data_IF_440702114763
#
_entry.id   IF_440702114763
#
_cell.length_a   1.000
_cell.length_b   1.000
_cell.length_c   1.000
_cell.angle_alpha   90.00
_cell.angle_beta   90.00
_cell.angle_gamma   90.00
#
_symmetry.space_group_name_H-M   'P 1'
#
loop_
_entity.id
_entity.type
_entity.pdbx_description
1 polymer ?
#
# COMPACT_ATOMS: atom_id res chain seq x y z
N UNK A 1 43.05 24.54 -49.22
CA UNK A 1 44.67 23.35 -48.27
C UNK A 1 44.17 22.77 -47.29
N UNK A 2 44.00 21.55 -47.54
CA UNK A 2 44.58 19.97 -47.37
C UNK A 2 44.82 20.20 -45.96
N UNK A 3 43.56 19.17 -45.15
CA UNK A 3 43.52 17.92 -44.70
C UNK A 3 44.89 17.61 -43.10
N UNK A 4 44.33 16.72 -42.77
CA UNK A 4 44.31 15.23 -42.63
C UNK A 4 43.48 14.77 -40.96
N UNK A 5 43.03 13.81 -41.18
CA UNK A 5 42.35 12.60 -40.16
C UNK A 5 43.45 12.45 -38.90
N UNK A 6 43.41 11.60 -37.65
CA UNK A 6 43.53 10.92 -37.45
C UNK A 6 42.41 10.39 -36.66
N UNK A 7 42.52 8.65 -36.70
CA UNK A 7 41.79 7.84 -36.29
C UNK A 7 42.14 7.07 -35.35
N UNK A 8 42.03 6.15 -34.24
CA UNK A 8 41.96 5.25 -33.56
C UNK A 8 41.13 4.57 -33.03
N UNK A 9 41.14 3.30 -33.62
CA UNK A 9 40.49 2.19 -33.26
C UNK A 9 41.82 1.40 -32.91
N UNK A 10 41.36 0.49 -31.47
CA UNK A 10 41.91 -0.32 -31.03
C UNK A 10 41.33 -0.39 -29.31
N UNK A 11 40.90 -1.79 -29.10
CA UNK A 11 41.00 -3.13 -29.16
C UNK A 11 40.28 -4.13 -28.53
N UNK A 12 39.06 -4.65 -28.98
CA UNK A 12 38.47 -5.84 -28.61
C UNK A 12 39.12 -7.20 -29.03
N UNK A 13 39.54 -7.80 -27.60
CA UNK A 13 40.00 -8.96 -27.32
C UNK A 13 40.44 -9.38 -25.70
N UNK A 14 40.12 -10.97 -25.61
CA UNK A 14 41.19 -11.54 -24.37
C UNK A 14 40.08 -12.07 -23.19
N UNK A 15 39.35 -12.87 -23.39
CA UNK A 15 39.21 -14.23 -22.44
C UNK A 15 38.81 -13.85 -20.99
N UNK A 16 37.67 -14.46 -21.03
CA UNK A 16 37.79 -15.82 -20.43
C UNK A 16 38.03 -16.22 -19.22
N UNK A 17 37.87 -16.67 -18.22
CA UNK A 17 38.21 -17.66 -17.19
C UNK A 17 38.95 -17.26 -15.76
N UNK A 18 38.33 -17.12 -14.52
CA UNK A 18 38.37 -17.63 -13.59
C UNK A 18 36.97 -18.21 -12.82
N UNK A 19 36.03 -19.35 -12.80
CA UNK A 19 35.43 -19.69 -11.99
C UNK A 19 35.94 -19.87 -10.48
N UNK A 20 36.15 -19.29 -9.33
CA UNK A 20 36.76 -19.91 -8.60
C UNK A 20 35.43 -19.72 -7.41
N UNK A 21 34.66 -20.85 -7.25
CA UNK A 21 33.74 -21.39 -6.34
C UNK A 21 34.87 -21.91 -5.35
N UNK A 22 34.58 -20.52 -4.15
CA UNK A 22 35.27 -21.05 -2.92
C UNK A 22 34.06 -21.40 -1.99
N UNK A 23 34.20 -22.74 -1.78
CA UNK A 23 33.09 -23.55 -1.04
C UNK A 23 33.38 -23.14 0.56
N UNK A 24 32.54 -22.02 0.93
CA UNK A 24 32.43 -21.79 2.31
C UNK A 24 31.44 -23.06 3.29
N UNK A 25 31.98 -23.70 3.53
CA UNK A 25 30.97 -24.64 4.71
C UNK A 25 30.23 -23.80 5.36
N UNK A 26 28.93 -24.39 5.36
CA UNK A 26 27.42 -24.07 6.35
C UNK A 26 27.91 -23.69 7.56
N UNK A 27 27.28 -22.53 8.09
CA UNK A 27 26.59 -21.88 8.89
C UNK A 27 25.12 -21.70 8.29
N UNK A 28 24.47 -22.58 8.79
CA UNK A 28 22.55 -21.36 8.42
C UNK A 28 23.25 -20.04 9.39
N UNK A 29 22.92 -19.19 8.77
CA UNK A 29 22.67 -17.79 9.70
C UNK A 29 21.14 -18.35 9.61
N UNK A 30 21.36 -18.06 11.03
CA UNK A 30 19.59 -18.04 11.73
C UNK A 30 18.84 -17.24 11.19
N UNK A 31 18.35 -17.31 10.17
CA UNK A 31 16.70 -16.65 9.57
C UNK A 31 16.03 -16.31 11.24
N UNK A 32 17.02 -15.17 11.42
CA UNK A 32 16.35 -14.03 12.35
C UNK A 32 14.77 -13.88 11.74
N UNK A 33 14.13 -15.00 12.63
CA UNK A 33 12.06 -15.30 12.56
C UNK A 33 12.66 -13.53 12.34
N UNK A 34 11.98 -12.71 11.24
CA UNK A 34 11.22 -11.86 11.57
C UNK A 34 10.38 -11.32 12.55
N UNK A 35 10.84 -11.01 13.53
CA UNK A 35 10.27 -10.10 14.98
C UNK A 35 9.07 -9.78 13.95
N UNK A 36 8.08 -10.55 14.49
CA UNK A 36 6.95 -10.08 14.06
C UNK A 36 6.90 -9.21 15.08
N UNK A 37 7.16 -8.13 15.45
CA UNK A 37 6.35 -7.16 16.21
C UNK A 37 5.15 -7.46 16.10
N UNK A 38 4.52 -7.82 17.36
CA UNK A 38 2.93 -7.98 16.75
C UNK A 38 2.16 -7.08 17.18
N UNK A 39 2.29 -6.12 16.58
CA UNK A 39 1.32 -4.99 15.95
C UNK A 39 0.04 -4.69 16.87
N UNK A 40 -0.12 -4.49 17.75
CA UNK A 40 -1.05 -4.80 18.81
C UNK A 40 -2.61 -4.67 17.65
N UNK A 41 -3.33 -4.94 17.10
CA UNK A 41 -4.33 -4.56 16.17
C UNK A 41 -5.38 -4.20 17.28
N UNK A 42 -6.05 -2.92 16.99
CA UNK A 42 -6.67 -1.73 17.13
C UNK A 42 -8.13 -2.60 17.25
N UNK A 43 -8.57 -3.29 16.05
CA UNK A 43 -9.67 -4.21 16.33
C UNK A 43 -9.08 -5.65 15.49
N UNK A 44 -10.28 -6.38 15.46
CA UNK A 44 -10.16 -7.72 14.67
C UNK A 44 -11.34 -7.81 14.17
N UNK A 45 -11.88 -8.17 12.74
CA UNK A 45 -12.76 -8.40 12.26
C UNK A 45 -12.83 -9.91 11.82
N UNK A 46 -13.66 -10.70 11.74
CA UNK A 46 -14.10 -11.75 11.72
C UNK A 46 -15.32 -12.27 10.81
N UNK A 47 -16.32 -11.33 10.31
CA UNK A 47 -17.22 -11.17 9.56
C UNK A 47 -16.99 -10.77 8.47
N UNK A 48 -17.76 -10.93 7.14
CA UNK A 48 -17.37 -9.91 6.18
C UNK A 48 -18.16 -8.74 6.27
N UNK A 49 -17.60 -7.37 6.10
CA UNK A 49 -17.93 -6.60 6.54
C UNK A 49 -17.62 -5.55 5.09
N UNK A 50 -17.81 -4.42 5.15
CA UNK A 50 -17.61 -3.07 4.68
C UNK A 50 -17.31 -2.10 5.73
N UNK A 51 -15.75 -2.10 5.64
CA UNK A 51 -15.26 -0.06 6.07
C UNK A 51 -14.67 0.45 5.59
N UNK A 52 -15.42 1.61 5.69
CA UNK A 52 -14.83 2.86 5.45
C UNK A 52 -14.27 3.46 6.78
N UNK A 53 -12.81 3.60 5.87
CA UNK A 53 -11.77 4.19 7.18
C UNK A 53 -11.59 6.18 6.75
N UNK A 54 -11.60 6.99 8.00
CA UNK A 54 -11.34 8.26 7.42
C UNK A 54 -10.51 8.69 8.40
N UNK A 55 -9.42 9.92 7.82
CA UNK A 55 -8.27 10.26 9.06
C UNK A 55 -8.56 10.51 10.39
N UNK A 56 -7.51 10.57 10.72
CA UNK A 56 -7.69 10.82 12.58
C UNK A 56 -6.82 12.76 12.24
N UNK A 57 -7.04 13.13 13.51
CA UNK A 57 -6.71 14.43 13.52
C UNK A 57 -4.79 15.11 12.84
N UNK A 58 -4.09 13.07 12.87
CA UNK A 58 -2.61 13.41 12.94
C UNK A 58 -2.86 13.48 11.63
N UNK A 59 -3.16 12.05 11.14
CA UNK A 59 -3.38 12.38 9.06
C UNK A 59 -3.91 13.68 8.72
N UNK A 60 -4.74 14.46 9.47
CA UNK A 60 -5.55 15.06 8.83
C UNK A 60 -4.23 16.18 8.57
N UNK A 61 -3.84 16.64 9.81
CA UNK A 61 -2.77 17.68 9.66
C UNK A 61 -1.47 17.41 8.52
N UNK A 62 -1.17 16.46 8.52
CA UNK A 62 0.00 15.88 7.67
C UNK A 62 -0.54 16.02 6.27
N UNK A 63 -1.88 15.67 5.91
CA UNK A 63 -2.37 15.94 4.64
C UNK A 63 -2.45 17.40 4.45
N UNK A 64 -2.79 18.00 5.39
CA UNK A 64 -3.08 19.44 5.14
C UNK A 64 -1.46 20.52 4.90
N UNK A 65 -0.57 19.28 5.59
CA UNK A 65 1.21 20.24 5.03
C UNK A 65 1.33 19.73 3.81
N UNK A 66 0.97 18.30 3.50
CA UNK A 66 2.02 17.95 2.10
C UNK A 66 0.88 18.71 1.12
N UNK A 67 -0.49 18.74 1.04
CA UNK A 67 -0.90 19.11 -0.40
C UNK A 67 -1.56 20.79 -0.27
N UNK A 68 -1.15 21.15 1.18
CA UNK A 68 -1.77 22.78 0.88
C UNK A 68 -3.25 22.82 2.07
N UNK A 69 -3.57 23.98 2.53
CA UNK A 69 -5.07 23.66 2.83
C UNK A 69 -6.22 23.40 2.29
N UNK A 70 -5.98 24.44 1.25
CA UNK A 70 -7.14 24.97 0.06
C UNK A 70 -7.76 23.51 -0.37
N UNK A 71 -6.67 22.77 -0.76
CA UNK A 71 -6.47 21.31 -1.56
C UNK A 71 -7.06 20.49 -0.51
N UNK A 72 -6.68 20.56 0.56
CA UNK A 72 -7.57 19.83 1.56
C UNK A 72 -8.75 19.72 1.21
N UNK A 73 -9.24 20.85 1.87
CA UNK A 73 -11.05 20.75 1.83
C UNK A 73 -11.58 20.97 0.65
N UNK A 74 -11.00 20.59 -0.67
CA UNK A 74 -11.35 20.19 -1.85
C UNK A 74 -10.89 18.33 -1.76
N UNK A 75 -10.00 17.96 -1.40
CA UNK A 75 -10.09 16.49 -1.35
C UNK A 75 -11.34 15.92 -0.16
N UNK A 76 -11.42 17.05 1.03
CA UNK A 76 -12.68 16.40 2.04
C UNK A 76 -14.10 16.48 1.48
N UNK A 77 -14.13 17.16 0.57
CA UNK A 77 -15.74 17.47 0.08
C UNK A 77 -15.54 16.42 -0.77
N UNK A 78 -14.77 15.84 -1.85
CA UNK A 78 -14.73 14.66 -2.33
C UNK A 78 -15.03 13.33 -1.23
N UNK A 79 -14.09 13.14 -0.66
CA UNK A 79 -14.61 12.17 0.44
C UNK A 79 -15.65 11.75 1.19
N UNK A 80 -16.32 13.15 1.04
CA UNK A 80 -17.99 13.06 2.15
C UNK A 80 -18.81 13.10 1.22
N UNK A 81 -18.68 13.44 -0.28
CA UNK A 81 -19.78 13.04 -1.36
C UNK A 81 -19.68 11.52 -1.76
N UNK A 82 -18.36 10.98 -1.58
CA UNK A 82 -18.33 9.33 -2.39
C UNK A 82 -18.58 9.12 -0.74
N UNK A 83 -18.43 8.83 0.15
CA UNK A 83 -18.84 8.26 1.75
C UNK A 83 -20.32 8.65 1.64
N UNK A 84 -21.27 9.00 1.48
CA UNK A 84 -22.53 9.28 1.32
C UNK A 84 -23.04 8.37 0.61
N UNK A 85 -22.65 8.30 -0.97
CA UNK A 85 -23.15 7.35 -2.08
C UNK A 85 -22.84 6.14 -1.61
N UNK A 86 -21.32 5.88 -0.88
CA UNK A 86 -21.18 4.75 -0.58
C UNK A 86 -22.22 4.05 0.69
N UNK A 87 -22.61 4.73 1.29
CA UNK A 87 -23.14 4.51 2.37
C UNK A 87 -24.97 4.35 2.31
N UNK A 88 -25.23 5.06 1.00
CA UNK A 88 -26.47 4.68 0.37
C UNK A 88 -26.16 3.32 -0.48
N UNK A 89 -25.82 3.20 -1.32
CA UNK A 89 -25.72 2.03 -1.77
C UNK A 89 -25.18 0.93 -1.15
N UNK A 90 -24.71 0.93 0.13
CA UNK A 90 -24.31 0.02 1.25
C UNK A 90 -24.56 -0.09 2.13
N UNK A 91 -25.44 0.46 2.54
CA UNK A 91 -26.43 0.91 3.99
C UNK A 91 -25.28 -0.02 5.34
N UNK A 92 -25.03 -1.16 5.52
CA UNK A 92 -24.25 -2.03 5.66
C UNK A 92 -22.37 -1.55 6.71
N UNK A 93 -22.11 -0.70 5.54
CA UNK A 93 -21.17 0.39 5.80
C UNK A 93 -20.84 0.75 7.07
N UNK A 94 -19.30 0.19 7.68
CA UNK A 94 -19.31 0.56 8.97
C UNK A 94 -18.10 2.26 9.09
N UNK A 95 -18.22 3.19 9.00
CA UNK A 95 -17.30 4.42 9.19
C UNK A 95 -16.27 3.92 10.36
N UNK A 96 -15.49 3.92 10.45
CA UNK A 96 -14.64 4.11 11.45
C UNK A 96 -12.78 4.60 11.53
N UNK A 97 -12.26 4.94 12.73
CA UNK A 97 -10.87 5.39 12.95
C UNK A 97 -10.13 4.01 13.32
N UNK A 98 -10.04 2.78 12.86
CA UNK A 98 -9.45 2.07 13.17
C UNK A 98 -7.86 2.06 12.01
N UNK A 99 -6.59 1.96 12.72
CA UNK A 99 -5.33 2.22 11.81
C UNK A 99 -4.58 0.98 11.89
N UNK A 100 -4.97 -0.24 12.70
CA UNK A 100 -4.28 -1.59 12.61
C UNK A 100 -5.64 -2.41 12.48
N UNK A 101 -6.21 -3.14 11.70
CA UNK A 101 -6.69 -4.37 11.47
C UNK A 101 -6.69 -5.77 11.25
N UNK A 102 -7.21 -6.14 12.17
CA UNK A 102 -6.60 -7.86 12.41
C UNK A 102 -7.72 -8.63 11.55
N UNK A 103 -7.27 -9.37 10.34
CA UNK A 103 -8.22 -10.69 9.85
C UNK A 103 -7.60 -11.61 9.82
N UNK A 104 -7.98 -12.46 11.21
CA UNK A 104 -6.75 -13.69 11.40
C UNK A 104 -7.62 -14.84 10.86
N UNK A 105 -8.96 -14.64 9.89
CA UNK A 105 -9.36 -15.77 9.22
C UNK A 105 -8.66 -16.19 7.86
N UNK A 106 -7.66 -15.18 7.27
CA UNK A 106 -6.71 -15.04 6.27
C UNK A 106 -5.22 -15.01 6.75
N UNK A 107 -4.60 -14.58 7.98
CA UNK A 107 -3.87 -14.29 8.52
C UNK A 107 -3.17 -13.37 7.80
N UNK A 108 -3.91 -12.22 8.05
CA UNK A 108 -3.82 -10.67 6.87
C UNK A 108 -3.97 -9.34 8.41
N UNK A 109 -2.80 -8.72 8.50
CA UNK A 109 -2.96 -7.93 8.95
C UNK A 109 -2.72 -6.32 8.36
N UNK A 110 -4.03 -5.24 8.15
CA UNK A 110 -4.23 -3.92 7.34
C UNK A 110 -3.39 -3.18 8.68
N UNK A 111 -2.35 -2.26 7.89
CA UNK A 111 -1.63 -1.32 8.58
C UNK A 111 -2.24 0.07 7.85
N UNK A 112 -3.00 1.17 8.43
CA UNK A 112 -3.56 2.03 7.93
C UNK A 112 -1.80 3.42 7.09
N UNK A 113 -0.96 2.94 8.37
CA UNK A 113 0.02 4.29 8.34
C UNK A 113 0.95 3.78 6.58
N UNK A 114 0.91 2.57 6.55
CA UNK A 114 1.47 2.14 4.96
C UNK A 114 0.44 2.18 3.71
N UNK A 115 -0.41 3.02 4.05
CA UNK A 115 -1.24 3.39 2.64
C UNK A 115 -0.95 5.06 2.79
N UNK A 116 -0.98 5.47 1.63
CA UNK A 116 -0.80 6.95 0.79
C UNK A 116 -2.50 7.41 1.11
N UNK A 117 -3.39 6.67 0.67
CA UNK A 117 -4.28 7.57 0.98
C UNK A 117 -4.93 6.94 2.52
N UNK A 118 -5.48 8.38 2.99
CA UNK A 118 -6.12 8.03 4.54
C UNK A 118 -7.31 7.93 4.73
N UNK A 119 -8.47 8.26 3.40
CA UNK A 119 -9.65 7.82 3.02
C UNK A 119 -9.65 6.28 2.23
N UNK A 120 -10.30 5.19 2.94
CA UNK A 120 -10.32 4.03 2.24
C UNK A 120 -11.77 3.24 2.20
N UNK A 121 -11.37 2.51 1.60
CA UNK A 121 -12.92 1.10 1.96
C UNK A 121 -11.70 -0.15 1.62
N UNK A 122 -12.79 -1.10 3.04
CA UNK A 122 -12.19 -2.15 2.92
C UNK A 122 -13.24 -3.46 2.66
N UNK A 123 -13.40 -3.74 1.78
CA UNK A 123 -14.29 -4.87 1.26
C UNK A 123 -13.79 -6.00 1.65
N UNK A 124 -14.46 -6.48 2.90
CA UNK A 124 -13.94 -8.12 3.62
C UNK A 124 -14.74 -8.70 3.48
N UNK A 125 -14.41 -10.17 2.47
CA UNK A 125 -15.92 -11.43 2.34
C UNK A 125 -14.79 -12.28 3.49
N UNK A 126 -15.05 -12.88 4.23
CA UNK A 126 -14.43 -13.90 5.40
C UNK A 126 -14.44 -15.18 4.29
N UNK A 127 -13.28 -15.04 4.43
CA UNK A 127 -13.05 -16.71 3.81
C UNK A 127 -11.87 -16.08 2.27
N UNK A 128 -11.78 -15.12 1.99
CA UNK A 128 -10.79 -14.15 0.84
C UNK A 128 -9.97 -13.10 1.61
N UNK A 129 -9.00 -12.47 1.00
CA UNK A 129 -8.32 -11.26 1.25
C UNK A 129 -9.32 -10.14 1.39
N UNK A 130 -9.12 -9.51 2.49
CA UNK A 130 -9.53 -8.20 2.19
C UNK A 130 -9.20 -7.14 1.14
N UNK A 131 -9.97 -6.76 0.08
CA UNK A 131 -9.73 -5.90 -1.16
C UNK A 131 -9.80 -4.32 -0.71
N UNK A 132 -9.18 -3.62 -0.65
CA UNK A 132 -8.46 -2.28 0.15
C UNK A 132 -8.89 -1.25 -1.79
N UNK A 133 -9.97 -0.49 -1.53
CA UNK A 133 -10.09 0.74 -2.62
C UNK A 133 -9.46 2.27 -1.69
N UNK A 134 -9.85 3.22 -2.96
CA UNK A 134 -10.14 4.17 -2.74
C UNK A 134 -11.83 4.78 -2.58
N UNK A 135 -11.94 5.66 -1.97
CA UNK A 135 -13.67 5.63 -2.30
C UNK A 135 -13.62 5.87 -3.43
N UNK A 136 -13.34 6.75 -4.51
CA UNK A 136 -14.30 6.69 -5.92
C UNK A 136 -14.05 4.74 -6.74
N UNK A 137 -12.65 4.46 -6.58
CA UNK A 137 -12.79 3.04 -7.28
C UNK A 137 -14.00 1.89 -6.57
N UNK A 138 -13.76 2.23 -5.24
CA UNK A 138 -14.72 1.46 -4.65
C UNK A 138 -16.78 1.70 -5.06
N UNK A 139 -16.62 3.29 -5.11
CA UNK A 139 -17.89 3.73 -5.78
C UNK A 139 -18.20 3.28 -7.12
N UNK A 140 -17.70 3.35 -8.09
CA UNK A 140 -17.77 2.78 -9.53
C UNK A 140 -17.91 1.18 -9.23
N UNK A 141 -16.87 -0.01 -8.41
CA UNK A 141 -17.16 -1.67 -8.21
C UNK A 141 -18.64 -1.60 -7.83
N UNK A 142 -19.46 -0.51 -6.64
CA UNK A 142 -20.47 -1.07 -6.36
C UNK A 142 -21.90 -0.42 -7.67
N UNK A 143 -21.24 0.53 -8.29
CA UNK A 143 -22.28 0.91 -9.16
C UNK A 143 -22.08 1.21 -10.85
N UNK A 144 -20.73 0.82 -11.06
CA UNK A 144 -21.15 0.55 -12.67
C UNK A 144 -20.93 -1.31 -13.13
N UNK A 145 -21.26 -1.65 -12.39
CA UNK A 145 -21.62 -3.49 -12.59
C UNK A 145 -21.92 -4.05 -14.06
#
# INVERSE_FOLDING_TARGET
>A
MKAVKWVGIFSFAVLMSIYSCTKGENKPAEQTSDQHQKTKADTVITKSTILLLGPDEEEIDEIKKRQGEDNFYTIADDANYYSAEIFEAAPATIYTGYRIIGFPKENYVFDKNKSEDKWLVIDYKAGSQPKIYSLVDYYRHITEK
#
